data_IF_665069262768
#
_entry.id   IF_665069262768
#
_cell.length_a   1.000
_cell.length_b   1.000
_cell.length_c   1.000
_cell.angle_alpha   90.00
_cell.angle_beta   90.00
_cell.angle_gamma   90.00
#
_symmetry.space_group_name_H-M   'P 1'
#
loop_
_entity.id
_entity.type
_entity.pdbx_description
1 polymer ?
#
# COMPACT_ATOMS: atom_id res chain seq x y z
N UNK A 1 -0.85 11.17 47.18
CA UNK A 1 -1.28 12.53 47.29
C UNK A 1 0.05 13.99 47.87
N UNK A 2 -0.20 14.91 47.45
CA UNK A 2 0.88 16.30 47.57
C UNK A 2 0.08 16.08 48.96
N UNK A 3 1.21 17.27 49.65
CA UNK A 3 0.89 17.38 51.12
C UNK A 3 0.63 19.53 50.95
N UNK A 4 1.08 19.88 50.09
CA UNK A 4 0.74 21.24 49.80
C UNK A 4 -0.22 20.90 48.48
N UNK A 5 -1.45 21.25 48.37
CA UNK A 5 -2.68 20.98 47.20
C UNK A 5 -3.25 22.03 47.04
N UNK A 6 -4.54 22.38 45.59
CA UNK A 6 -4.97 23.55 45.48
C UNK A 6 -6.20 23.42 46.52
N UNK A 7 -6.75 22.29 47.46
CA UNK A 7 -7.75 22.36 48.25
C UNK A 7 -7.80 23.07 49.68
N UNK A 8 -5.98 23.52 49.68
CA UNK A 8 -5.61 24.47 50.83
C UNK A 8 -5.60 25.85 50.62
N UNK A 9 -5.48 26.23 49.29
CA UNK A 9 -5.93 27.84 48.76
C UNK A 9 -6.65 28.70 49.14
N UNK A 10 -8.19 28.03 49.93
CA UNK A 10 -9.02 28.83 50.63
C UNK A 10 -8.37 28.85 51.54
N UNK A 11 -7.55 28.70 52.46
CA UNK A 11 -7.55 28.23 53.93
C UNK A 11 -6.43 29.46 53.80
N UNK A 12 -5.57 29.84 52.93
CA UNK A 12 -4.33 30.22 52.52
C UNK A 12 -4.96 31.46 52.42
N UNK A 13 -5.76 31.76 51.51
CA UNK A 13 -6.65 33.11 51.17
C UNK A 13 -6.66 33.85 51.86
N UNK A 14 -7.54 32.98 53.25
CA UNK A 14 -8.51 33.41 54.86
C UNK A 14 -7.32 33.70 55.34
N UNK A 15 -6.00 33.05 55.34
CA UNK A 15 -4.94 33.63 56.50
C UNK A 15 -4.35 34.39 55.75
N UNK A 16 -4.43 35.03 54.68
CA UNK A 16 -3.41 36.00 53.66
C UNK A 16 -4.56 37.49 54.26
N UNK A 17 -6.15 36.79 53.99
CA UNK A 17 -6.99 38.24 54.52
C UNK A 17 -6.62 38.82 55.87
N UNK A 18 -6.67 37.85 57.48
CA UNK A 18 -6.24 37.86 58.26
C UNK A 18 -5.06 38.82 58.35
N UNK A 19 -4.10 38.52 58.28
CA UNK A 19 -2.67 37.97 58.56
C UNK A 19 -2.81 40.02 58.11
N UNK A 20 -2.94 40.47 56.75
CA UNK A 20 -3.17 41.58 56.09
C UNK A 20 -3.56 42.74 57.03
N UNK A 21 -5.57 42.07 57.62
CA UNK A 21 -6.05 43.39 58.11
C UNK A 21 -5.65 43.76 59.49
N UNK A 22 -4.73 42.64 60.19
CA UNK A 22 -4.63 42.12 61.75
C UNK A 22 -2.79 42.82 62.22
N UNK A 23 -1.82 42.49 61.24
CA UNK A 23 -0.94 42.99 61.36
C UNK A 23 -0.34 43.71 60.05
N UNK A 24 -0.68 44.86 59.90
CA UNK A 24 -0.23 45.51 59.37
C UNK A 24 1.60 46.20 59.45
N UNK A 25 1.78 45.83 58.43
CA UNK A 25 3.64 46.14 58.46
C UNK A 25 4.11 47.23 57.43
N UNK A 26 4.80 48.27 58.94
CA UNK A 26 5.44 49.51 57.29
C UNK A 26 7.00 48.84 57.01
N UNK A 27 7.11 49.68 55.70
CA UNK A 27 8.10 49.52 54.49
C UNK A 27 9.61 49.09 55.41
N UNK A 28 9.63 49.91 56.65
CA UNK A 28 11.40 50.05 57.10
C UNK A 28 11.26 48.59 57.87
N UNK A 29 10.18 48.24 58.93
CA UNK A 29 10.05 46.83 59.21
C UNK A 29 10.39 45.38 58.29
N UNK A 30 9.86 45.71 57.10
CA UNK A 30 9.75 44.73 56.03
C UNK A 30 11.66 44.58 55.49
N UNK A 31 12.46 45.70 55.80
CA UNK A 31 13.75 45.44 55.09
C UNK A 31 14.56 45.33 56.64
N UNK A 32 14.47 45.10 57.66
CA UNK A 32 14.93 45.20 58.89
C UNK A 32 13.98 44.35 60.35
N UNK A 33 14.06 43.24 60.27
CA UNK A 33 12.92 42.74 61.29
C UNK A 33 13.63 42.93 62.95
N UNK A 34 15.07 43.36 62.86
CA UNK A 34 15.19 43.13 63.91
C UNK A 34 15.02 44.94 64.98
N UNK A 35 14.16 45.40 64.37
CA UNK A 35 14.06 47.09 64.35
C UNK A 35 13.38 47.08 65.04
N UNK A 36 12.41 45.54 64.99
CA UNK A 36 11.09 45.90 65.93
C UNK A 36 11.03 45.52 67.08
N UNK A 37 10.02 46.25 67.75
CA UNK A 37 9.76 46.13 69.15
C UNK A 37 9.39 45.20 69.86
N UNK A 38 9.52 44.57 71.08
CA UNK A 38 9.58 43.20 71.31
C UNK A 38 7.67 42.91 71.63
N UNK A 39 6.97 44.48 71.68
CA UNK A 39 5.73 43.93 71.75
C UNK A 39 4.83 43.67 70.52
N UNK A 40 5.77 43.91 69.19
CA UNK A 40 5.28 43.90 67.98
C UNK A 40 5.91 42.64 67.11
N UNK A 41 7.25 41.98 67.81
CA UNK A 41 7.82 41.13 66.98
C UNK A 41 7.18 40.44 66.52
N UNK A 42 6.60 39.09 67.24
CA UNK A 42 5.78 38.67 66.43
C UNK A 42 5.32 38.48 65.34
N UNK A 43 4.12 39.45 65.59
CA UNK A 43 3.59 39.97 64.36
C UNK A 43 3.96 40.16 63.44
N UNK A 44 5.56 41.07 63.40
CA UNK A 44 6.28 41.24 62.60
C UNK A 44 6.86 40.15 61.86
N UNK A 45 6.96 39.16 62.28
CA UNK A 45 7.44 37.64 62.10
C UNK A 45 6.87 36.95 61.35
N UNK A 46 5.49 36.78 61.99
CA UNK A 46 4.10 36.08 61.63
C UNK A 46 3.95 36.94 59.62
N UNK A 47 4.42 38.14 59.75
CA UNK A 47 3.98 38.87 58.13
C UNK A 47 4.91 38.16 57.31
N UNK A 48 5.78 38.17 57.42
CA UNK A 48 7.47 37.99 56.85
C UNK A 48 7.45 36.66 56.36
N UNK A 49 7.46 35.96 57.47
CA UNK A 49 7.28 34.19 56.77
C UNK A 49 6.32 34.19 56.37
N UNK A 50 4.28 34.69 56.89
CA UNK A 50 3.40 34.06 55.70
C UNK A 50 4.03 34.52 54.66
N UNK A 51 4.41 35.58 54.37
CA UNK A 51 4.67 36.21 53.07
C UNK A 51 5.33 35.15 52.37
N UNK A 52 7.05 34.99 52.64
CA UNK A 52 7.54 34.51 52.23
C UNK A 52 7.01 32.63 51.76
N UNK A 53 6.02 32.14 52.84
CA UNK A 53 5.29 31.19 51.91
C UNK A 53 4.39 30.90 50.86
N UNK A 54 3.83 32.11 51.18
CA UNK A 54 2.72 32.35 49.91
C UNK A 54 3.58 32.36 48.88
N UNK A 55 4.72 32.77 48.79
CA UNK A 55 5.05 33.02 47.53
C UNK A 55 5.79 31.61 46.90
N UNK A 56 6.35 30.97 47.92
CA UNK A 56 6.59 29.82 47.87
C UNK A 56 5.72 28.88 47.47
N UNK A 57 4.41 29.00 47.56
CA UNK A 57 2.85 28.29 47.76
C UNK A 57 2.56 28.00 46.33
N UNK A 58 2.75 29.72 45.74
CA UNK A 58 2.24 29.51 44.62
C UNK A 58 2.98 30.01 43.33
N UNK A 59 4.29 29.95 43.61
CA UNK A 59 5.24 29.82 42.67
C UNK A 59 6.00 28.74 42.79
N UNK A 60 6.39 27.58 43.53
CA UNK A 60 7.29 27.04 43.71
C UNK A 60 6.83 25.45 44.97
N UNK A 61 5.25 25.23 44.43
CA UNK A 61 4.51 24.49 45.19
C UNK A 61 5.40 22.77 45.02
N UNK A 62 5.56 22.69 44.16
CA UNK A 62 6.21 20.87 43.55
C UNK A 62 7.48 21.19 44.82
N UNK A 63 8.60 22.04 44.37
CA UNK A 63 9.81 22.19 44.80
C UNK A 63 9.10 22.25 46.44
N UNK A 64 8.32 23.20 47.03
CA UNK A 64 7.66 22.78 48.65
C UNK A 64 7.57 21.69 49.01
N UNK A 65 6.64 21.04 48.58
CA UNK A 65 6.37 19.82 48.75
C UNK A 65 7.72 18.41 48.96
N UNK A 66 8.63 18.92 47.53
CA UNK A 66 9.84 18.18 47.09
C UNK A 66 10.59 18.53 48.39
N UNK A 67 10.53 19.32 48.81
CA UNK A 67 12.12 19.88 50.16
C UNK A 67 11.44 19.86 51.33
N UNK A 68 10.48 19.50 51.89
CA UNK A 68 9.23 19.29 53.30
C UNK A 68 9.64 17.97 53.79
N UNK A 69 9.89 16.86 53.84
CA UNK A 69 9.35 15.56 53.55
C UNK A 69 9.29 15.44 55.20
N UNK A 70 10.66 15.91 56.51
CA UNK A 70 11.14 15.95 57.44
C UNK A 70 9.50 16.44 58.12
N UNK A 71 8.83 17.76 57.76
CA UNK A 71 7.97 18.63 58.29
C UNK A 71 6.97 17.83 58.06
N UNK A 72 6.61 17.39 56.65
CA UNK A 72 5.41 16.51 56.59
C UNK A 72 5.22 15.54 57.08
N UNK A 73 6.16 14.57 57.27
CA UNK A 73 5.83 13.44 58.37
C UNK A 73 5.89 13.51 59.83
N UNK A 74 6.25 14.59 60.22
CA UNK A 74 6.34 14.74 61.33
C UNK A 74 5.35 15.87 62.12
N UNK A 75 4.61 16.44 61.20
CA UNK A 75 3.48 16.78 61.58
C UNK A 75 2.06 15.74 61.82
N UNK A 76 2.16 15.31 62.71
CA UNK A 76 1.56 14.16 63.10
C UNK A 76 0.11 14.48 63.44
N UNK A 77 -0.87 14.74 62.22
CA UNK A 77 -2.31 15.27 62.55
C UNK A 77 -2.89 15.61 61.19
N UNK A 78 -2.11 15.97 60.39
CA UNK A 78 -2.28 16.38 59.17
C UNK A 78 -3.18 18.15 59.10
N UNK A 79 -2.71 18.67 59.97
CA UNK A 79 -3.23 20.12 60.16
C UNK A 79 -2.01 21.27 59.48
N UNK A 80 -2.33 21.25 57.98
CA UNK A 80 -1.84 22.25 57.51
C UNK A 80 -2.13 23.62 58.47
N UNK A 81 -1.07 25.13 58.09
CA UNK A 81 -0.92 25.68 59.05
C UNK A 81 -2.68 25.99 59.04
N UNK A 82 -3.10 26.55 60.27
CA UNK A 82 -5.33 26.83 59.86
C UNK A 82 -5.34 28.24 60.00
N UNK A 83 -6.33 28.89 60.13
CA UNK A 83 -6.83 30.25 60.58
C UNK A 83 -7.65 30.34 61.99
N UNK A 84 -7.86 28.91 62.06
CA UNK A 84 -8.53 28.74 63.91
C UNK A 84 -7.43 28.40 64.54
N UNK A 85 -6.23 28.09 63.60
CA UNK A 85 -5.13 28.33 64.98
C UNK A 85 -4.08 29.23 65.20
N UNK A 86 -4.13 30.17 64.10
CA UNK A 86 -3.60 32.06 64.10
C UNK A 86 -4.16 32.51 64.96
N UNK A 87 -5.52 32.37 65.17
CA UNK A 87 -6.54 33.09 66.24
C UNK A 87 -6.51 32.56 67.46
N UNK A 88 -6.28 31.73 68.09
CA UNK A 88 -6.17 30.51 69.21
C UNK A 88 -4.92 30.76 69.82
N UNK A 89 -3.78 30.60 69.04
CA UNK A 89 -2.46 30.66 69.82
C UNK A 89 -1.04 31.04 68.23
N UNK A 90 -1.11 32.31 68.04
CA UNK A 90 -0.68 32.50 67.10
C UNK A 90 0.96 32.66 67.33
N UNK A 91 1.42 31.85 68.26
CA UNK A 91 3.20 31.14 68.48
C UNK A 91 3.43 30.28 67.76
N UNK A 92 2.20 29.25 68.20
CA UNK A 92 2.28 28.09 67.39
C UNK A 92 2.00 28.02 65.90
N UNK A 93 1.36 28.89 65.65
CA UNK A 93 1.06 28.91 64.37
C UNK A 93 2.63 29.54 63.63
N UNK A 94 2.88 30.40 64.04
CA UNK A 94 4.71 31.03 63.71
C UNK A 94 5.99 29.93 63.88
N UNK A 95 5.26 28.74 64.75
CA UNK A 95 6.78 27.91 65.09
C UNK A 95 6.67 27.07 64.26
N UNK A 96 4.96 26.39 63.33
CA UNK A 96 4.74 25.43 62.37
C UNK A 96 5.51 26.13 60.86
N UNK A 97 5.10 27.63 60.40
CA UNK A 97 5.43 28.21 59.26
C UNK A 97 6.96 27.99 59.29
N UNK A 98 7.43 28.73 60.44
CA UNK A 98 8.99 28.83 60.45
C UNK A 98 10.04 27.33 60.48
N UNK A 99 9.51 26.37 60.93
CA UNK A 99 9.52 24.83 60.78
C UNK A 99 9.98 24.73 59.19
N UNK A 100 8.54 24.69 58.39
CA UNK A 100 8.34 24.85 57.07
C UNK A 100 9.25 24.98 56.18
N UNK A 101 9.70 26.72 56.62
CA UNK A 101 10.25 27.60 55.52
C UNK A 101 11.85 27.42 55.86
N UNK A 102 12.24 27.07 56.99
CA UNK A 102 13.57 25.93 57.22
C UNK A 102 13.87 25.09 57.02
N UNK A 103 12.77 23.74 56.81
CA UNK A 103 13.31 22.99 56.22
C UNK A 103 13.80 23.38 55.02
N UNK A 104 12.54 23.88 53.73
CA UNK A 104 12.48 24.17 52.77
C UNK A 104 14.14 24.88 52.42
N UNK A 105 14.78 25.78 53.39
CA UNK A 105 15.95 26.62 53.24
C UNK A 105 17.24 25.68 53.07
N UNK A 106 16.64 24.79 54.01
CA UNK A 106 18.16 23.80 54.85
C UNK A 106 18.46 22.74 53.20
N UNK A 107 17.70 22.20 52.33
CA UNK A 107 17.96 21.55 51.24
C UNK A 107 17.96 22.45 50.16
N UNK A 108 17.52 23.60 49.90
CA UNK A 108 17.54 24.22 48.50
C UNK A 108 18.52 25.54 48.52
N UNK A 109 19.11 26.27 49.30
CA UNK A 109 19.73 27.48 48.96
C UNK A 109 21.45 26.59 49.67
N UNK A 110 21.99 27.13 48.59
CA UNK A 110 23.67 26.88 48.20
C UNK A 110 24.32 27.92 49.29
N UNK A 111 23.83 28.72 49.12
CA UNK A 111 24.50 29.92 50.20
C UNK A 111 23.91 30.29 51.56
N UNK A 112 24.37 30.80 52.19
CA UNK A 112 24.67 31.05 53.98
C UNK A 112 23.77 32.22 54.30
N UNK A 113 23.21 32.69 53.39
CA UNK A 113 22.11 33.81 53.56
C UNK A 113 20.38 32.61 53.41
N UNK A 114 20.49 32.86 55.02
CA UNK A 114 18.72 32.41 54.99
C UNK A 114 18.02 33.37 55.37
N UNK A 115 16.65 33.88 55.25
CA UNK A 115 15.90 34.75 55.35
C UNK A 115 16.18 35.06 56.83
N UNK A 116 15.98 36.63 57.06
CA UNK A 116 16.75 37.14 58.06
C UNK A 116 15.67 37.32 59.34
N UNK A 117 14.42 36.79 59.20
CA UNK A 117 13.49 36.04 59.80
C UNK A 117 13.87 35.06 60.61
N UNK A 118 15.25 34.16 60.43
CA UNK A 118 14.97 32.94 60.53
C UNK A 118 16.51 33.22 61.65
N UNK A 119 17.19 33.70 61.36
CA UNK A 119 18.59 34.40 62.58
C UNK A 119 18.65 34.14 63.76
N UNK A 120 19.26 33.80 64.35
CA UNK A 120 19.41 33.21 65.74
C UNK A 120 18.63 34.05 66.35
N UNK A 121 19.50 35.56 66.44
CA UNK A 121 18.76 36.51 67.68
C UNK A 121 17.54 36.99 67.71
N UNK A 122 16.56 36.55 66.59
CA UNK A 122 15.31 36.64 66.39
C UNK A 122 14.32 35.39 66.79
N UNK A 123 14.80 34.01 67.08
CA UNK A 123 14.33 33.03 67.17
C UNK A 123 14.39 33.22 68.34
N UNK A 124 15.91 33.51 69.42
CA UNK A 124 16.02 33.28 70.71
C UNK A 124 15.07 34.43 71.24
N UNK A 125 14.75 35.64 70.41
CA UNK A 125 13.91 37.04 71.05
C UNK A 125 12.20 36.39 71.21
N UNK A 126 12.00 35.53 69.85
CA UNK A 126 10.57 34.66 70.13
C UNK A 126 10.34 33.77 71.00
N UNK A 127 11.41 33.01 71.45
CA UNK A 127 11.58 32.35 72.39
C UNK A 127 11.12 32.76 73.92
N UNK A 128 11.21 33.70 74.23
CA UNK A 128 11.38 34.65 75.24
C UNK A 128 9.93 35.58 75.40
N UNK A 129 9.58 35.85 74.46
CA UNK A 129 8.17 36.31 74.17
C UNK A 129 6.87 35.27 74.38
N UNK A 130 7.22 33.93 73.80
CA UNK A 130 6.31 32.93 74.13
C UNK A 130 5.83 32.41 75.09
N UNK A 131 4.41 32.20 75.38
CA UNK A 131 3.92 31.81 77.10
C UNK A 131 4.24 30.20 77.16
N UNK A 132 4.68 30.28 78.23
CA UNK A 132 5.22 28.68 78.42
C UNK A 132 3.98 27.81 79.01
N UNK A 133 2.86 28.22 78.96
CA UNK A 133 1.71 27.73 79.86
C UNK A 133 1.17 26.16 79.10
N UNK A 134 1.24 25.88 77.48
CA UNK A 134 0.32 25.07 76.82
C UNK A 134 0.63 24.09 76.53
N UNK A 135 1.61 24.55 75.08
CA UNK A 135 2.51 23.74 74.27
C UNK A 135 4.33 23.88 74.20
N UNK A 136 5.09 23.21 74.48
CA UNK A 136 6.30 24.17 74.77
C UNK A 136 6.89 24.00 72.99
N UNK A 137 6.56 25.14 72.81
CA UNK A 137 7.16 25.94 71.43
C UNK A 137 8.50 26.52 71.73
N UNK A 138 9.60 25.84 71.06
CA UNK A 138 10.77 26.54 71.26
C UNK A 138 11.48 26.55 69.98
N UNK A 139 11.32 28.09 69.42
CA UNK A 139 11.76 28.95 68.47
C UNK A 139 13.39 28.32 68.02
N UNK A 140 14.10 28.45 69.33
CA UNK A 140 15.76 27.49 69.25
C UNK A 140 16.00 26.27 68.55
N UNK A 141 15.23 25.64 69.07
CA UNK A 141 14.99 24.24 68.36
C UNK A 141 14.99 24.07 66.74
N UNK A 142 14.58 25.11 66.52
CA UNK A 142 14.43 25.31 64.83
C UNK A 142 16.30 25.36 64.06
N UNK A 143 16.84 26.05 65.07
CA UNK A 143 18.04 26.19 64.31
C UNK A 143 19.15 25.30 64.92
N UNK A 144 19.08 25.19 66.39
CA UNK A 144 20.07 23.99 67.15
C UNK A 144 19.94 22.70 66.92
N UNK A 145 18.77 22.26 66.28
CA UNK A 145 18.58 20.35 66.97
C UNK A 145 17.70 20.07 65.40
N UNK A 146 16.69 20.91 64.59
CA UNK A 146 16.39 20.50 63.77
C UNK A 146 17.45 20.25 63.00
N UNK A 147 18.69 20.57 61.96
CA UNK A 147 19.69 20.29 61.07
C UNK A 147 19.56 18.13 60.85
N UNK A 148 20.10 18.70 63.06
CA UNK A 148 20.56 17.23 63.05
C UNK A 148 19.73 16.11 62.83
N UNK A 149 18.79 16.67 63.08
CA UNK A 149 17.18 15.76 62.80
C UNK A 149 17.11 15.40 61.32
N UNK A 150 16.84 16.51 60.33
CA UNK A 150 17.19 16.61 58.77
C UNK A 150 17.81 15.58 58.27
N UNK A 151 18.96 15.29 58.61
CA UNK A 151 19.66 14.77 58.17
C UNK A 151 20.02 13.56 59.01
N UNK A 152 19.48 12.83 59.67
CA UNK A 152 18.89 11.96 60.50
C UNK A 152 17.95 10.91 59.65
N UNK A 153 16.78 12.10 59.52
CA UNK A 153 15.96 11.82 58.77
C UNK A 153 16.20 11.15 57.44
N UNK A 154 16.94 11.93 56.57
CA UNK A 154 17.84 11.67 55.13
C UNK A 154 18.57 10.09 55.20
N UNK A 155 19.66 9.93 56.58
CA UNK A 155 19.86 8.82 56.29
C UNK A 155 19.12 7.40 56.63
N UNK A 156 17.89 8.10 57.12
CA UNK A 156 17.17 6.62 57.23
C UNK A 156 16.60 6.32 56.22
N UNK A 157 16.27 7.01 55.24
CA UNK A 157 15.23 7.28 54.27
C UNK A 157 15.68 6.01 53.39
N UNK A 158 14.68 5.03 52.64
CA UNK A 158 14.61 4.14 51.81
C UNK A 158 15.52 4.74 50.31
N UNK A 159 15.34 5.77 50.04
CA UNK A 159 16.37 6.59 48.76
C UNK A 159 17.90 6.00 49.37
N UNK A 160 18.14 6.28 50.85
CA UNK A 160 19.52 6.52 51.30
C UNK A 160 19.78 4.92 51.34
N UNK A 161 19.29 4.21 51.73
CA UNK A 161 19.44 2.65 51.89
C UNK A 161 19.68 1.83 50.53
N UNK A 162 19.07 2.52 49.24
CA UNK A 162 19.23 1.41 47.96
C UNK A 162 20.36 2.93 47.10
N UNK A 163 20.61 3.84 47.83
CA UNK A 163 21.59 4.23 47.15
C UNK A 163 23.10 3.56 47.67
N UNK A 164 22.94 3.53 49.16
CA UNK A 164 24.12 2.56 49.57
C UNK A 164 24.17 0.88 49.16
N UNK A 165 23.08 0.59 49.00
CA UNK A 165 23.00 -0.99 48.52
C UNK A 165 24.11 -0.86 46.97
N UNK A 166 23.47 0.00 45.91
CA UNK A 166 24.09 0.17 44.46
C UNK A 166 25.55 0.33 45.04
N UNK A 167 26.04 1.67 46.33
CA UNK A 167 27.02 2.05 46.36
C UNK A 167 28.15 0.57 47.05
N UNK A 168 27.44 -0.30 47.48
CA UNK A 168 28.22 -1.50 47.99
C UNK A 168 28.32 -3.14 46.82
N UNK A 169 27.49 -2.96 46.39
CA UNK A 169 27.14 -4.16 45.37
C UNK A 169 27.19 -3.61 43.72
N UNK A 170 28.40 -2.52 43.60
CA UNK A 170 28.22 -1.96 42.01
C UNK A 170 28.48 -3.62 41.00
N UNK A 171 29.60 -3.97 41.98
CA UNK A 171 29.96 -5.52 40.61
C UNK A 171 28.17 -6.30 40.08
N UNK A 172 27.58 -6.37 41.16
CA UNK A 172 26.62 -7.15 40.56
C UNK A 172 25.13 -6.54 40.21
N UNK A 173 25.74 -5.21 40.13
CA UNK A 173 24.94 -4.34 39.17
C UNK A 173 25.54 -4.55 37.81
N UNK A 174 27.19 -4.37 37.75
CA UNK A 174 27.48 -3.92 36.38
C UNK A 174 27.33 -5.75 35.52
N UNK A 175 27.42 -7.26 36.12
CA UNK A 175 27.31 -8.41 35.87
C UNK A 175 25.83 -8.31 35.40
N UNK A 176 24.21 -7.87 36.11
CA UNK A 176 23.44 -8.05 35.97
C UNK A 176 22.87 -7.56 34.47
N UNK A 177 23.10 -6.14 34.47
CA UNK A 177 23.19 -5.46 33.30
C UNK A 177 24.33 -6.03 32.10
N UNK A 178 25.11 -6.51 32.73
CA UNK A 178 25.92 -7.69 30.77
C UNK A 178 25.28 -8.51 30.59
N UNK A 179 24.87 -9.63 31.81
CA UNK A 179 23.91 -10.70 31.34
C UNK A 179 22.45 -10.12 30.49
N UNK A 180 21.71 -8.85 31.09
CA UNK A 180 20.86 -8.42 30.49
C UNK A 180 21.28 -7.82 28.94
N UNK A 181 21.73 -7.01 28.61
CA UNK A 181 22.62 -6.67 27.45
C UNK A 181 22.98 -7.87 26.72
N UNK A 182 24.00 -9.38 27.11
CA UNK A 182 23.62 -9.70 26.06
C UNK A 182 23.25 -11.14 26.07
N UNK A 183 22.15 -11.02 26.58
CA UNK A 183 20.08 -11.62 26.45
C UNK A 183 19.83 -11.11 25.28
N UNK A 184 19.81 -9.48 25.41
CA UNK A 184 19.13 -8.92 24.14
C UNK A 184 19.95 -8.87 23.02
N UNK A 185 20.94 -8.90 22.75
CA UNK A 185 21.47 -9.27 21.63
C UNK A 185 21.70 -10.14 21.15
N UNK A 186 21.42 -11.88 22.08
CA UNK A 186 21.47 -13.08 21.64
C UNK A 186 20.36 -13.32 20.72
N UNK A 187 18.93 -12.58 21.52
CA UNK A 187 17.73 -12.77 20.99
C UNK A 187 17.41 -11.69 19.66
N UNK A 188 17.91 -10.37 19.56
CA UNK A 188 18.27 -10.40 18.32
C UNK A 188 18.45 -10.56 17.57
N UNK A 189 20.16 -10.85 17.51
CA UNK A 189 20.25 -11.83 16.37
C UNK A 189 19.80 -13.06 16.00
N UNK A 190 19.12 -13.80 16.74
CA UNK A 190 18.24 -15.03 16.57
C UNK A 190 16.85 -14.22 15.65
N UNK A 191 16.31 -13.32 16.47
CA UNK A 191 15.32 -12.84 15.46
C UNK A 191 15.78 -12.04 13.51
N UNK A 192 16.74 -11.70 13.41
CA UNK A 192 17.18 -11.41 12.55
C UNK A 192 17.59 -12.15 11.50
N UNK A 193 18.63 -13.31 11.93
CA UNK A 193 18.40 -14.69 11.12
C UNK A 193 16.92 -15.40 10.78
N UNK A 194 16.39 -15.57 11.34
CA UNK A 194 15.01 -15.95 10.79
C UNK A 194 14.15 -15.10 10.02
N UNK A 195 14.58 -13.50 10.27
CA UNK A 195 13.90 -12.58 9.08
C UNK A 195 14.73 -12.69 7.63
N UNK A 196 16.13 -13.17 8.02
CA UNK A 196 17.10 -13.43 6.71
C UNK A 196 16.74 -14.37 5.96
N UNK A 197 16.27 -15.90 6.85
CA UNK A 197 15.56 -17.05 6.34
C UNK A 197 14.51 -16.68 5.63
N UNK A 198 13.19 -15.68 6.07
CA UNK A 198 12.01 -15.75 5.38
C UNK A 198 12.21 -14.84 4.09
N UNK A 199 13.24 -13.98 4.48
CA UNK A 199 13.31 -12.91 2.82
C UNK A 199 13.84 -13.96 1.80
N UNK A 200 14.95 -14.90 2.32
CA UNK A 200 15.37 -15.50 1.47
C UNK A 200 14.33 -16.87 0.56
N UNK A 201 13.64 -17.32 1.64
CA UNK A 201 12.85 -18.09 1.11
C UNK A 201 11.43 -17.19 0.04
N UNK A 202 10.99 -15.97 0.65
CA UNK A 202 10.15 -15.26 -0.35
C UNK A 202 10.54 -14.84 -1.72
N UNK A 203 12.45 -14.31 -1.47
CA UNK A 203 12.65 -14.35 -2.82
C UNK A 203 12.39 -15.10 -3.81
N UNK A 204 12.82 -16.63 -3.18
CA UNK A 204 13.43 -17.48 -4.38
C UNK A 204 11.70 -18.02 -4.85
N UNK A 205 10.39 -18.20 -4.02
CA UNK A 205 9.16 -18.16 -4.58
C UNK A 205 8.90 -17.02 -5.74
N UNK A 206 9.09 -15.58 -5.12
CA UNK A 206 9.24 -15.09 -6.46
C UNK A 206 9.86 -14.86 -7.68
N UNK A 207 10.55 -15.60 -7.45
CA UNK A 207 11.58 -16.10 -8.73
C UNK A 207 10.83 -17.17 -9.42
N UNK A 208 10.65 -18.21 -9.00
CA UNK A 208 9.79 -18.98 -9.50
C UNK A 208 8.32 -18.91 -9.98
N UNK A 209 7.56 -18.08 -9.38
CA UNK A 209 6.42 -17.07 -9.76
C UNK A 209 6.82 -16.70 -11.19
N UNK A 210 8.08 -15.74 -11.16
CA UNK A 210 8.63 -15.33 -12.59
C UNK A 210 8.66 -15.71 -13.66
N UNK A 211 9.05 -17.16 -13.41
CA UNK A 211 9.65 -18.18 -14.39
C UNK A 211 8.40 -18.67 -15.16
N UNK A 212 7.84 -19.14 -13.72
CA UNK A 212 6.16 -19.72 -14.04
C UNK A 212 4.98 -18.95 -15.24
N UNK A 213 5.31 -17.61 -14.71
CA UNK A 213 4.88 -16.48 -15.32
C UNK A 213 4.64 -16.62 -16.64
N UNK A 214 6.29 -16.34 -17.12
CA UNK A 214 7.00 -16.59 -18.36
C UNK A 214 6.61 -17.19 -18.94
N UNK A 215 6.60 -18.87 -18.42
CA UNK A 215 6.14 -20.02 -19.39
C UNK A 215 4.62 -20.24 -19.64
N UNK A 216 3.83 -19.42 -18.80
CA UNK A 216 2.72 -19.11 -19.05
C UNK A 216 2.67 -17.93 -20.34
N UNK A 217 3.06 -17.01 -20.68
CA UNK A 217 2.82 -16.02 -21.43
C UNK A 217 3.72 -16.34 -22.91
N UNK A 218 4.29 -17.66 -22.99
CA UNK A 218 4.64 -18.49 -23.75
C UNK A 218 3.66 -19.22 -24.25
N UNK A 219 3.06 -20.09 -23.82
CA UNK A 219 1.78 -21.18 -23.77
C UNK A 219 0.97 -20.05 -24.61
N UNK A 220 0.68 -19.29 -23.94
CA UNK A 220 -0.37 -18.12 -24.06
C UNK A 220 -0.33 -17.54 -25.77
N UNK A 221 0.95 -17.17 -26.37
CA UNK A 221 1.36 -16.79 -27.22
C UNK A 221 1.11 -17.80 -28.23
N UNK A 222 1.70 -19.20 -27.69
CA UNK A 222 1.42 -20.44 -29.08
C UNK A 222 -0.07 -20.46 -29.23
N UNK A 223 -0.92 -20.81 -28.20
CA UNK A 223 -2.15 -20.80 -28.06
C UNK A 223 -2.77 -19.63 -29.09
N UNK A 224 -2.27 -18.69 -28.83
CA UNK A 224 -2.99 -17.52 -30.00
C UNK A 224 -2.45 -17.46 -31.07
N UNK A 225 -1.39 -18.06 -31.75
CA UNK A 225 -1.06 -18.16 -33.15
C UNK A 225 -1.66 -19.63 -33.35
N UNK A 226 -2.17 -20.56 -32.89
CA UNK A 226 -2.76 -21.80 -33.48
C UNK A 226 -4.21 -21.46 -33.46
N UNK A 227 -4.94 -20.82 -32.55
CA UNK A 227 -6.33 -20.33 -32.66
C UNK A 227 -6.60 -19.59 -34.13
N UNK A 228 -5.52 -18.75 -34.43
CA UNK A 228 -5.58 -18.02 -35.73
C UNK A 228 -6.43 -18.76 -36.51
N UNK A 229 -4.62 -19.67 -37.03
CA UNK A 229 -5.17 -20.73 -38.03
C UNK A 229 -6.19 -21.95 -38.33
N UNK A 230 -6.92 -21.83 -36.99
CA UNK A 230 -8.30 -22.53 -36.56
C UNK A 230 -9.05 -21.83 -36.90
N UNK A 231 -9.20 -20.70 -37.00
CA UNK A 231 -9.98 -19.79 -37.52
C UNK A 231 -10.11 -19.29 -39.22
N UNK A 232 -8.88 -18.84 -39.41
CA UNK A 232 -8.64 -19.06 -40.73
C UNK A 232 -9.14 -20.29 -41.82
N UNK A 233 -8.94 -22.07 -41.23
CA UNK A 233 -9.18 -22.78 -41.89
C UNK A 233 -10.35 -22.86 -42.27
N UNK A 234 -10.69 -22.66 -41.00
CA UNK A 234 -12.59 -22.95 -40.29
C UNK A 234 -13.33 -21.74 -41.82
N UNK A 235 -13.15 -20.31 -41.82
CA UNK A 235 -13.43 -19.34 -43.00
C UNK A 235 -13.17 -20.46 -44.23
N UNK A 236 -12.41 -20.64 -44.64
CA UNK A 236 -11.83 -21.20 -46.05
C UNK A 236 -12.74 -22.36 -46.05
N UNK A 237 -13.10 -23.37 -45.17
CA UNK A 237 -13.83 -24.46 -45.74
C UNK A 237 -15.16 -24.08 -45.65
N UNK A 238 -15.86 -23.14 -44.75
CA UNK A 238 -16.63 -22.63 -45.16
C UNK A 238 -17.27 -22.38 -46.33
N UNK A 239 -15.78 -21.23 -46.88
CA UNK A 239 -16.20 -20.49 -48.23
C UNK A 239 -16.17 -21.78 -49.17
N UNK A 240 -15.30 -22.67 -49.29
CA UNK A 240 -15.57 -24.08 -49.99
C UNK A 240 -16.49 -24.84 -50.49
N UNK A 241 -17.11 -24.90 -49.03
CA UNK A 241 -18.56 -25.69 -49.09
C UNK A 241 -19.69 -24.69 -49.67
N UNK A 242 -19.98 -23.86 -49.36
CA UNK A 242 -20.56 -22.68 -50.35
C UNK A 242 -20.67 -22.27 -51.73
N UNK A 243 -19.35 -22.60 -52.05
CA UNK A 243 -18.96 -22.26 -53.76
C UNK A 243 -19.24 -24.19 -54.68
N UNK A 244 -19.06 -24.84 -53.84
CA UNK A 244 -19.25 -26.24 -54.37
C UNK A 244 -20.72 -26.74 -54.24
N UNK A 245 -21.36 -25.70 -53.22
CA UNK A 245 -23.51 -25.22 -53.73
C UNK A 245 -23.38 -24.58 -54.74
N UNK A 246 -22.66 -23.89 -55.21
CA UNK A 246 -22.82 -23.01 -56.37
C UNK A 246 -22.66 -23.63 -57.74
N UNK A 247 -21.41 -24.78 -57.56
CA UNK A 247 -20.91 -25.24 -58.88
C UNK A 247 -21.87 -26.12 -59.10
N UNK A 248 -22.82 -26.89 -57.94
CA UNK A 248 -23.79 -28.12 -58.27
C UNK A 248 -24.75 -27.03 -58.85
N UNK A 249 -25.62 -25.98 -58.19
CA UNK A 249 -26.27 -25.26 -59.26
C UNK A 249 -26.33 -25.02 -60.43
N UNK A 250 -24.99 -24.23 -61.03
CA UNK A 250 -24.56 -24.07 -62.06
C UNK A 250 -24.69 -25.49 -63.03
N UNK A 251 -23.67 -26.39 -62.57
CA UNK A 251 -23.87 -28.14 -63.41
C UNK A 251 -25.06 -28.40 -63.65
N UNK A 252 -25.94 -28.37 -62.63
CA UNK A 252 -27.77 -28.87 -62.81
C UNK A 252 -27.87 -27.90 -64.18
N UNK A 253 -27.95 -26.69 -63.65
CA UNK A 253 -28.27 -25.70 -65.01
C UNK A 253 -27.67 -26.08 -66.43
N UNK A 254 -26.12 -26.49 -66.43
CA UNK A 254 -25.67 -26.78 -67.76
C UNK A 254 -26.68 -28.17 -68.29
N UNK A 255 -26.70 -29.08 -67.51
CA UNK A 255 -27.50 -30.40 -68.29
C UNK A 255 -28.71 -30.30 -68.35
N UNK A 256 -29.47 -29.62 -67.74
CA UNK A 256 -31.05 -28.99 -68.58
C UNK A 256 -30.91 -28.41 -69.91
N UNK A 257 -30.00 -27.41 -69.74
CA UNK A 257 -30.21 -26.72 -71.22
C UNK A 257 -29.23 -27.42 -72.19
N UNK A 258 -28.31 -28.48 -71.79
CA UNK A 258 -27.68 -29.12 -72.70
C UNK A 258 -29.02 -30.38 -73.05
N UNK A 259 -29.52 -31.04 -72.32
CA UNK A 259 -30.81 -31.66 -72.39
C UNK A 259 -32.03 -31.16 -73.10
N UNK A 260 -32.41 -30.20 -73.20
CA UNK A 260 -32.97 -28.72 -74.35
C UNK A 260 -32.42 -28.95 -75.66
N UNK A 261 -31.46 -28.40 -75.76
CA UNK A 261 -30.33 -28.55 -77.61
C UNK A 261 -30.38 -29.48 -77.61
N UNK A 262 -30.33 -31.02 -77.01
CA UNK A 262 -30.86 -32.45 -77.88
C UNK A 262 -32.25 -32.42 -77.68
N UNK A 263 -33.08 -32.29 -76.94
CA UNK A 263 -34.64 -32.59 -77.18
C UNK A 263 -35.15 -31.42 -78.19
N UNK A 264 -34.60 -30.56 -78.97
CA UNK A 264 -35.47 -29.49 -79.49
C UNK A 264 -35.72 -30.72 -81.13
N UNK A 265 -34.05 -30.62 -81.54
CA UNK A 265 -33.90 -30.98 -82.93
C UNK A 265 -34.26 -32.97 -82.75
N UNK A 266 -34.47 -33.44 -81.88
CA UNK A 266 -35.19 -34.67 -81.68
C UNK A 266 -36.65 -34.76 -81.77
N UNK A 267 -36.80 -33.60 -81.18
CA UNK A 267 -38.95 -33.59 -81.54
C UNK A 267 -39.53 -32.98 -82.35
N UNK A 268 -38.02 -32.42 -83.39
CA UNK A 268 -38.53 -32.10 -84.85
C UNK A 268 -38.51 -33.18 -85.81
N UNK A 269 -37.32 -34.33 -85.32
CA UNK A 269 -37.31 -35.64 -86.13
C UNK A 269 -38.59 -36.55 -85.77
N UNK A 270 -38.87 -36.60 -84.70
CA UNK A 270 -40.27 -37.47 -84.36
C UNK A 270 -41.26 -36.70 -84.75
N UNK A 271 -41.75 -35.41 -84.55
CA UNK A 271 -42.84 -34.67 -85.56
C UNK A 271 -42.50 -35.14 -87.25
N UNK A 272 -41.48 -35.58 -87.98
CA UNK A 272 -41.04 -35.84 -89.06
C UNK A 272 -41.76 -37.21 -89.44
N UNK A 273 -41.04 -38.25 -89.07
CA UNK A 273 -41.49 -39.59 -88.80
C UNK A 273 -42.79 -39.82 -88.29
N UNK A 274 -43.70 -39.41 -86.93
CA UNK A 274 -45.45 -39.34 -86.88
C UNK A 274 -46.42 -38.54 -87.38
N UNK A 275 -45.77 -37.88 -88.11
CA UNK A 275 -46.74 -36.68 -88.65
C UNK A 275 -47.36 -35.93 -87.09
N UNK A 276 -47.35 -35.67 -86.06
CA UNK A 276 -47.90 -34.92 -84.74
C UNK A 276 -48.72 -33.69 -85.80
N UNK A 277 -47.86 -32.97 -86.39
CA UNK A 277 -48.19 -31.96 -87.07
C UNK A 277 -48.05 -32.02 -88.35
N UNK A 278 -49.29 -31.60 -89.16
CA UNK A 278 -49.03 -31.66 -90.49
C UNK A 278 -48.42 -30.25 -91.26
N UNK A 279 -47.26 -30.89 -91.38
CA UNK A 279 -45.98 -29.47 -92.26
C UNK A 279 -45.75 -30.39 -93.39
N UNK A 280 -46.01 -29.39 -94.55
CA UNK A 280 -45.85 -29.75 -96.17
C UNK A 280 -44.50 -29.44 -96.28
N UNK A 281 -43.56 -30.64 -96.98
CA UNK A 281 -42.34 -30.14 -97.09
C UNK A 281 -42.11 -28.76 -98.45
N UNK A 282 -42.90 -27.66 -98.21
CA UNK A 282 -42.58 -26.54 -98.97
C UNK A 282 -41.65 -24.96 -98.69
N UNK A 283 -41.80 -24.05 -99.33
CA UNK A 283 -41.06 -23.02 -98.43
C UNK A 283 -41.91 -22.38 -97.45
N UNK A 284 -43.28 -22.87 -97.20
CA UNK A 284 -44.47 -22.62 -96.02
C UNK A 284 -43.71 -23.37 -94.78
N UNK A 285 -42.83 -24.31 -95.00
CA UNK A 285 -42.33 -25.22 -93.58
C UNK A 285 -41.19 -24.28 -92.82
N UNK A 286 -40.73 -23.48 -93.71
CA UNK A 286 -39.62 -22.22 -93.34
C UNK A 286 -40.19 -21.30 -91.66
N UNK A 287 -41.27 -20.93 -92.34
CA UNK A 287 -41.54 -20.84 -90.25
C UNK A 287 -42.03 -21.32 -89.41
N UNK A 288 -42.07 -22.60 -89.33
CA UNK A 288 -42.35 -23.33 -88.85
C UNK A 288 -40.86 -23.57 -88.16
N UNK A 289 -39.72 -24.34 -89.00
CA UNK A 289 -38.29 -24.26 -88.32
C UNK A 289 -37.67 -23.14 -88.25
N UNK A 290 -38.12 -22.37 -88.27
CA UNK A 290 -37.11 -20.98 -88.61
C UNK A 290 -37.51 -20.25 -86.61
N UNK A 291 -38.24 -20.55 -85.97
CA UNK A 291 -38.57 -20.19 -84.87
C UNK A 291 -37.69 -21.54 -83.99
N UNK A 292 -38.01 -22.44 -84.24
CA UNK A 292 -37.27 -23.61 -83.57
C UNK A 292 -35.76 -23.55 -83.35
N UNK A 293 -34.91 -23.32 -84.86
CA UNK A 293 -33.80 -22.80 -85.26
C UNK A 293 -33.25 -21.74 -83.92
N UNK A 294 -34.53 -20.42 -84.12
CA UNK A 294 -33.80 -19.22 -83.33
C UNK A 294 -33.80 -19.84 -81.64
N UNK A 295 -34.40 -20.62 -81.20
CA UNK A 295 -34.67 -21.62 -79.72
C UNK A 295 -33.73 -21.78 -79.58
N UNK A 296 -33.25 -23.16 -80.46
CA UNK A 296 -31.63 -23.84 -80.22
C UNK A 296 -30.42 -22.72 -80.27
N UNK A 297 -30.33 -21.51 -80.87
CA UNK A 297 -29.22 -20.95 -80.64
C UNK A 297 -29.13 -20.22 -79.32
N UNK A 298 -31.05 -20.15 -79.01
CA UNK A 298 -31.04 -19.07 -77.56
C UNK A 298 -30.34 -20.53 -76.50
N UNK A 299 -30.90 -21.70 -76.65
CA UNK A 299 -30.59 -22.71 -75.89
C UNK A 299 -28.74 -22.73 -75.40
N UNK A 300 -28.06 -22.93 -76.45
CA UNK A 300 -27.34 -23.10 -76.81
C UNK A 300 -26.13 -21.79 -76.06
N UNK A 301 -26.51 -20.87 -76.33
CA UNK A 301 -26.10 -19.57 -75.71
C UNK A 301 -25.99 -19.78 -74.07
N UNK A 302 -27.35 -20.23 -73.81
CA UNK A 302 -27.17 -20.54 -72.00
C UNK A 302 -26.77 -21.35 -71.50
N UNK A 303 -26.69 -22.74 -72.31
CA UNK A 303 -25.41 -23.54 -72.21
C UNK A 303 -24.41 -23.15 -72.04
N UNK A 304 -23.74 -22.28 -73.24
CA UNK A 304 -22.28 -21.80 -73.11
C UNK A 304 -22.51 -20.83 -72.00
N UNK A 305 -22.93 -19.78 -71.86
CA UNK A 305 -23.33 -19.07 -70.61
C UNK A 305 -22.29 -19.46 -69.05
N UNK A 306 -23.83 -20.76 -68.89
CA UNK A 306 -23.47 -21.32 -67.52
C UNK A 306 -22.39 -22.45 -67.34
N UNK A 307 -21.35 -22.53 -69.07
CA UNK A 307 -20.53 -23.68 -68.63
C UNK A 307 -19.57 -22.86 -68.18
N UNK A 308 -19.19 -21.54 -69.14
CA UNK A 308 -18.11 -20.25 -69.03
C UNK A 308 -17.93 -20.16 -66.99
N UNK A 309 -19.35 -19.94 -66.76
CA UNK A 309 -19.52 -19.62 -64.95
C UNK A 309 -19.24 -20.43 -64.57
N UNK A 310 -19.46 -22.15 -65.03
CA UNK A 310 -19.05 -23.73 -64.40
C UNK A 310 -17.33 -23.43 -64.45
N UNK A 311 -16.24 -23.25 -65.68
CA UNK A 311 -15.46 -23.13 -65.25
C UNK A 311 -14.64 -22.24 -64.35
N UNK A 312 -15.12 -21.49 -64.26
CA UNK A 312 -14.70 -20.14 -63.76
C UNK A 312 -15.04 -20.49 -62.32
N UNK A 313 -16.21 -20.67 -61.27
CA UNK A 313 -16.57 -21.75 -60.32
C UNK A 313 -15.12 -22.82 -59.92
N UNK A 314 -14.63 -24.12 -61.19
CA UNK A 314 -14.03 -24.94 -60.48
C UNK A 314 -12.68 -24.03 -60.45
N UNK A 315 -12.53 -23.35 -60.95
CA UNK A 315 -11.09 -22.72 -61.27
C UNK A 315 -11.11 -21.40 -59.48
N UNK A 316 -11.99 -21.18 -58.91
CA UNK A 316 -11.78 -20.34 -57.56
C UNK A 316 -11.83 -22.07 -56.65
N UNK A 317 -12.74 -22.97 -56.89
CA UNK A 317 -12.59 -24.14 -55.89
C UNK A 317 -11.30 -24.89 -55.59
N UNK A 318 -10.47 -24.66 -57.36
CA UNK A 318 -8.99 -24.99 -56.81
C UNK A 318 -8.09 -24.07 -56.21
N UNK A 319 -8.54 -23.23 -56.03
CA UNK A 319 -7.45 -21.98 -55.22
C UNK A 319 -7.34 -22.16 -54.01
N UNK A 320 -9.29 -22.27 -53.17
CA UNK A 320 -9.32 -22.19 -52.18
C UNK A 320 -9.18 -23.62 -50.96
N UNK A 321 -9.10 -24.92 -51.76
CA UNK A 321 -8.80 -25.70 -51.97
C UNK A 321 -6.87 -25.99 -51.48
N UNK A 322 -6.43 -25.45 -52.29
CA UNK A 322 -5.04 -25.00 -52.10
C UNK A 322 -4.39 -24.38 -50.71
N UNK A 323 -5.46 -23.50 -50.39
CA UNK A 323 -5.70 -22.43 -49.19
C UNK A 323 -5.63 -23.32 -48.19
N UNK A 324 -6.92 -23.99 -47.84
CA UNK A 324 -7.00 -24.96 -47.14
C UNK A 324 -5.71 -25.58 -46.70
N UNK A 325 -5.62 -26.49 -47.96
CA UNK A 325 -4.26 -27.18 -47.85
C UNK A 325 -2.77 -26.91 -46.71
N UNK A 326 -2.58 -25.47 -47.70
CA UNK A 326 -1.88 -25.02 -46.58
C UNK A 326 -2.09 -24.27 -45.38
N UNK A 327 -3.30 -23.81 -44.65
CA UNK A 327 -3.72 -23.15 -43.42
C UNK A 327 -3.26 -24.67 -42.66
N UNK A 328 -3.37 -25.93 -42.92
CA UNK A 328 -3.42 -26.99 -42.46
C UNK A 328 -1.74 -27.19 -41.83
N UNK A 329 -0.81 -26.86 -43.23
CA UNK A 329 0.39 -27.17 -43.01
C UNK A 329 1.60 -25.79 -42.21
N UNK A 330 0.20 -25.07 -42.40
CA UNK A 330 1.54 -23.44 -41.66
C UNK A 330 1.49 -23.92 -40.03
N UNK A 331 0.92 -24.55 -39.10
CA UNK A 331 1.25 -24.64 -37.96
C UNK A 331 2.66 -25.38 -37.65
N UNK A 332 3.15 -26.16 -38.30
CA UNK A 332 4.29 -27.03 -38.53
C UNK A 332 5.79 -25.57 -39.03
N UNK A 333 4.76 -24.85 -39.80
CA UNK A 333 5.91 -24.20 -40.44
C UNK A 333 6.46 -22.82 -40.02
N UNK A 334 5.23 -22.02 -39.25
CA UNK A 334 5.37 -20.96 -38.47
C UNK A 334 6.34 -21.11 -37.33
N UNK A 335 6.31 -22.44 -36.97
CA UNK A 335 7.47 -22.68 -35.61
C UNK A 335 8.80 -22.80 -36.05
N UNK A 336 8.66 -23.70 -37.45
CA UNK A 336 10.31 -23.64 -38.27
C UNK A 336 10.58 -22.25 -38.84
N UNK A 337 9.71 -21.78 -38.93
CA UNK A 337 10.36 -19.70 -39.37
C UNK A 337 10.97 -19.56 -38.23
N UNK A 338 10.19 -19.07 -36.79
CA UNK A 338 10.78 -18.34 -35.80
C UNK A 338 12.08 -19.52 -35.30
N UNK A 339 12.61 -20.24 -35.69
CA UNK A 339 13.65 -21.05 -35.19
C UNK A 339 14.75 -21.00 -36.21
N UNK A 340 14.75 -20.74 -37.59
CA UNK A 340 15.43 -20.56 -38.35
C UNK A 340 15.67 -19.25 -39.26
N UNK A 341 16.71 -19.14 -38.91
CA UNK A 341 17.14 -17.01 -40.30
C UNK A 341 17.00 -17.57 -41.57
N UNK A 342 16.56 -18.42 -42.52
CA UNK A 342 16.36 -18.69 -43.71
C UNK A 342 15.34 -17.79 -44.63
N UNK A 343 16.18 -17.05 -45.54
CA UNK A 343 15.51 -16.53 -46.80
C UNK A 343 14.30 -15.94 -46.87
N UNK A 344 14.17 -14.89 -45.72
CA UNK A 344 13.27 -13.31 -46.40
C UNK A 344 12.68 -13.78 -47.91
N UNK A 345 12.66 -14.11 -48.77
CA UNK A 345 12.42 -14.08 -50.51
C UNK A 345 11.47 -15.60 -50.36
N UNK A 346 11.40 -16.03 -49.97
CA UNK A 346 10.92 -17.77 -49.81
C UNK A 346 8.99 -17.11 -49.39
N UNK A 347 9.54 -16.52 -47.87
CA UNK A 347 8.12 -16.09 -47.03
C UNK A 347 7.44 -15.21 -47.68
N UNK A 348 7.96 -13.98 -48.62
CA UNK A 348 7.09 -13.51 -49.43
C UNK A 348 6.33 -13.96 -50.36
N UNK A 349 6.96 -15.03 -50.85
CA UNK A 349 6.18 -15.56 -52.10
C UNK A 349 5.07 -16.30 -51.19
N UNK A 350 5.07 -17.08 -50.37
CA UNK A 350 4.46 -17.59 -49.09
C UNK A 350 3.53 -16.95 -48.80
N UNK A 351 3.28 -16.09 -48.91
CA UNK A 351 2.42 -14.88 -47.85
C UNK A 351 1.66 -14.68 -49.05
N UNK A 352 2.39 -14.14 -50.47
CA UNK A 352 1.72 -13.65 -51.45
C UNK A 352 0.76 -14.85 -51.73
N UNK A 353 0.95 -15.81 -52.14
CA UNK A 353 0.22 -17.29 -52.45
C UNK A 353 -0.81 -17.30 -51.68
N UNK A 354 -1.07 -17.35 -50.27
CA UNK A 354 -2.20 -17.74 -49.05
C UNK A 354 -3.12 -16.39 -49.39
N UNK A 355 -2.07 -14.71 -49.23
CA UNK A 355 -3.17 -13.91 -49.73
C UNK A 355 -3.46 -13.18 -51.06
N UNK A 356 -3.29 -13.80 -52.06
CA UNK A 356 -3.66 -13.44 -53.18
C UNK A 356 -5.10 -13.49 -53.58
N UNK A 357 -5.73 -12.80 -54.10
CA UNK A 357 -6.82 -12.51 -54.39
C UNK A 357 -7.53 -13.39 -55.05
N UNK A 358 -8.58 -14.00 -55.02
CA UNK A 358 -8.93 -15.14 -55.91
C UNK A 358 -9.57 -14.66 -57.58
N UNK A 359 -9.31 -15.22 -58.25
CA UNK A 359 -9.19 -14.76 -59.54
C UNK A 359 -10.45 -15.42 -59.98
N UNK A 360 -11.59 -14.66 -60.62
CA UNK A 360 -12.42 -15.19 -61.51
C UNK A 360 -12.22 -16.14 -63.04
N UNK A 361 -11.03 -15.18 -63.64
CA UNK A 361 -11.19 -16.03 -65.07
C UNK A 361 -9.78 -17.19 -64.62
N UNK A 362 -10.08 -18.50 -65.03
CA UNK A 362 -9.42 -19.48 -65.83
C UNK A 362 -7.87 -19.10 -66.52
N UNK A 363 -7.75 -18.02 -67.23
CA UNK A 363 -7.10 -17.47 -67.64
C UNK A 363 -6.10 -16.23 -67.24
N UNK A 364 -6.59 -16.13 -66.13
CA UNK A 364 -5.57 -15.13 -65.05
C UNK A 364 -4.99 -15.99 -63.55
N UNK A 365 -4.85 -17.22 -64.26
CA UNK A 365 -4.53 -18.17 -62.36
C UNK A 365 -3.14 -17.51 -62.96
N UNK A 366 -3.02 -16.92 -61.33
CA UNK A 366 -1.47 -16.30 -61.60
C UNK A 366 -0.62 -17.53 -62.07
N UNK A 367 0.86 -17.24 -62.89
CA UNK A 367 1.59 -18.68 -63.01
C UNK A 367 2.31 -19.30 -61.80
N UNK A 368 2.61 -18.50 -60.37
CA UNK A 368 2.23 -19.42 -59.42
C UNK A 368 1.51 -20.77 -59.01
N UNK A 369 0.46 -20.52 -59.47
CA UNK A 369 -0.96 -21.44 -58.77
C UNK A 369 -0.25 -22.83 -59.99
N UNK A 370 0.08 -22.65 -61.19
CA UNK A 370 0.50 -23.82 -61.81
C UNK A 370 1.90 -23.91 -61.90
N UNK A 371 2.15 -24.36 -60.61
CA UNK A 371 3.81 -24.12 -59.92
C UNK A 371 4.67 -25.09 -60.42
N UNK A 372 4.06 -25.86 -61.99
CA UNK A 372 4.84 -26.77 -62.77
C UNK A 372 6.06 -25.74 -63.56
N UNK A 373 5.83 -24.54 -63.58
CA UNK A 373 6.57 -23.40 -64.30
C UNK A 373 7.75 -22.84 -62.92
N UNK A 374 7.45 -22.56 -61.86
CA UNK A 374 8.42 -22.30 -60.46
C UNK A 374 9.09 -23.15 -60.49
N UNK A 375 8.62 -24.62 -60.45
CA UNK A 375 9.48 -25.61 -60.17
C UNK A 375 10.72 -26.02 -61.45
N UNK A 376 9.78 -25.84 -62.68
CA UNK A 376 11.03 -26.10 -64.01
C UNK A 376 11.93 -25.06 -63.78
N UNK A 377 11.64 -23.84 -63.45
CA UNK A 377 12.62 -22.88 -63.52
C UNK A 377 13.73 -22.59 -62.21
N UNK A 378 13.39 -23.40 -61.14
CA UNK A 378 14.08 -23.97 -60.18
C UNK A 378 14.92 -25.37 -60.26
N UNK A 379 14.15 -26.31 -61.41
CA UNK A 379 14.52 -27.37 -61.93
C UNK A 379 16.14 -26.99 -62.89
N UNK A 380 15.41 -25.70 -63.34
CA UNK A 380 16.59 -25.66 -64.75
C UNK A 380 17.56 -24.64 -64.00
N UNK A 381 17.76 -24.06 -63.13
CA UNK A 381 18.34 -23.15 -62.15
C UNK A 381 19.70 -24.53 -61.47
N UNK A 382 18.80 -25.64 -60.73
CA UNK A 382 19.71 -27.08 -60.30
C UNK A 382 20.15 -27.56 -60.90
N UNK A 383 19.63 -27.71 -62.25
CA UNK A 383 20.40 -28.49 -63.37
C UNK A 383 21.78 -27.78 -63.82
N UNK A 384 21.32 -26.77 -64.03
CA UNK A 384 22.72 -25.98 -64.85
C UNK A 384 23.80 -25.68 -63.78
N UNK A 385 23.42 -25.77 -62.72
CA UNK A 385 24.69 -25.66 -61.60
C UNK A 385 25.47 -26.56 -61.43
N UNK A 386 25.22 -28.25 -61.99
CA UNK A 386 26.22 -29.42 -61.78
C UNK A 386 26.72 -29.38 -63.91
N UNK A 387 26.07 -28.58 -64.83
CA UNK A 387 27.21 -28.42 -65.72
C UNK A 387 28.46 -28.17 -66.19
N UNK A 388 29.34 -28.50 -65.41
CA UNK A 388 31.19 -28.05 -65.57
C UNK A 388 31.42 -29.08 -65.43
#
# INVERSE_FOLDING_TARGET
MKFFDESYEHEVTSITSHITSTFPLSNDLYNNPFAADDSILSDVIISLSWRYFIDLYFKHRDLLNEHTPFNQAKIEGGNLPSLSELKSDKHFFLFKILRLIYEYNFWTVSDTRQPLFLDFSILERLDRLSPKDNIPISFTWIEQTMPAALVKHLLRSDKFSLFKNIATNVGGFEEEISKQIKNGISTAQNEAEQLKEKIETLVNNADSSIKSLQEYDEKLKQYKSEYNFVLLSKAFSNLLKTKKAEYVTNHRSVIIFSSWLIATPLFALLNHIYNFFPVEFNLNALFYYLPILSLELLFFYFMRLYYIEGKAIKAQLLQIEQRLSLCEFIHDYVETKNNSGAEKESWSLFEKLIFSPIQVSSENIPSLLDGASSIAELAGKVLSKDSK
#
